data_IF_702733138285
#
_entry.id   IF_702733138285
#
_cell.length_a   1.000
_cell.length_b   1.000
_cell.length_c   1.000
_cell.angle_alpha   90.00
_cell.angle_beta   90.00
_cell.angle_gamma   90.00
#
_symmetry.space_group_name_H-M   'P 1'
#
loop_
_entity.id
_entity.type
_entity.pdbx_description
1 polymer ?
#
# COMPACT_ATOMS: atom_id res chain seq x y z
N UNK A 1 12.87 13.19 1.51
CA UNK A 1 13.22 11.59 1.80
C UNK A 1 12.05 11.05 2.37
N UNK A 2 11.65 9.83 1.64
CA UNK A 2 10.59 9.05 2.25
C UNK A 2 11.58 7.28 2.46
N UNK A 3 11.24 6.56 3.50
CA UNK A 3 11.37 4.74 3.49
C UNK A 3 10.89 4.25 3.90
N UNK A 4 10.75 2.86 3.67
CA UNK A 4 10.18 1.83 4.29
C UNK A 4 11.00 1.42 4.91
N UNK A 5 10.33 0.38 6.23
CA UNK A 5 11.07 -0.94 6.49
C UNK A 5 10.69 -2.29 6.64
N UNK A 6 11.41 -3.20 6.09
CA UNK A 6 11.27 -4.35 5.58
C UNK A 6 9.79 -5.32 5.64
N UNK A 7 9.04 -4.64 6.80
CA UNK A 7 7.91 -5.58 7.27
C UNK A 7 6.35 -4.42 6.65
N UNK A 8 7.10 -3.34 6.27
CA UNK A 8 5.90 -2.31 5.52
C UNK A 8 4.84 -3.53 4.56
N UNK A 9 3.78 -2.66 4.21
CA UNK A 9 2.94 -2.91 3.20
C UNK A 9 2.56 -1.68 2.46
N UNK A 10 2.49 -1.35 1.22
CA UNK A 10 1.92 -0.50 0.33
C UNK A 10 0.91 -0.42 -0.68
N UNK A 11 -0.34 -0.56 -0.47
CA UNK A 11 -1.33 -0.38 -1.82
C UNK A 11 -2.58 0.34 -1.47
N UNK A 12 -4.08 0.54 -2.49
CA UNK A 12 -4.63 1.17 -2.30
C UNK A 12 -5.63 0.37 -1.14
N UNK A 13 -5.32 -0.76 -1.10
CA UNK A 13 -6.36 -1.00 0.26
C UNK A 13 -5.90 -2.51 0.55
N UNK A 14 -5.95 -3.37 1.78
CA UNK A 14 -5.67 -4.10 2.21
C UNK A 14 -5.94 -5.71 0.71
N UNK A 15 -5.11 -6.44 1.30
CA UNK A 15 -5.24 -7.73 -0.15
C UNK A 15 -6.65 -8.50 0.26
N UNK A 16 -6.93 -8.46 1.76
CA UNK A 16 -8.00 -9.08 2.03
C UNK A 16 -8.86 -8.37 1.85
N UNK A 17 -9.48 -7.26 1.53
CA UNK A 17 -10.16 -5.82 1.65
C UNK A 17 -10.13 -5.72 -0.01
N UNK A 18 -9.54 -5.82 -0.58
CA UNK A 18 -9.71 -5.84 -2.40
C UNK A 18 -10.32 -7.34 -2.53
N UNK A 19 -10.11 -8.38 -2.05
CA UNK A 19 -10.32 -10.03 -2.54
C UNK A 19 -11.88 -9.82 -1.76
N UNK A 20 -12.38 -9.78 -0.96
CA UNK A 20 -13.72 -9.27 -0.25
C UNK A 20 -14.64 -8.72 -1.10
N UNK A 21 -14.41 -7.40 -1.41
CA UNK A 21 -15.03 -6.13 -2.14
C UNK A 21 -15.15 -6.96 -3.47
N UNK A 22 -14.28 -7.49 -4.24
CA UNK A 22 -14.52 -7.59 -5.73
C UNK A 22 -15.22 -9.30 -5.65
N UNK A 23 -15.00 -10.14 -4.75
CA UNK A 23 -16.11 -11.46 -4.58
C UNK A 23 -17.41 -10.98 -4.73
N UNK A 24 -17.49 -10.04 -3.57
CA UNK A 24 -19.16 -9.70 -3.38
C UNK A 24 -19.52 -8.70 -4.76
N UNK A 25 -19.13 -7.97 -5.41
CA UNK A 25 -19.46 -7.59 -6.85
C UNK A 25 -19.26 -8.60 -7.67
N UNK A 26 -18.68 -9.76 -7.57
CA UNK A 26 -18.79 -10.64 -8.48
C UNK A 26 -20.44 -11.57 -8.05
N UNK A 27 -20.10 -12.30 -7.11
CA UNK A 27 -21.27 -12.44 -6.79
C UNK A 27 -22.79 -11.33 -6.87
N UNK A 28 -22.60 -10.51 -6.94
CA UNK A 28 -23.98 -9.74 -6.81
C UNK A 28 -24.29 -9.95 -8.50
N UNK A 29 -23.44 -10.16 -9.22
CA UNK A 29 -23.69 -10.27 -10.32
C UNK A 29 -23.72 -11.68 -11.07
N UNK A 30 -23.12 -12.70 -10.46
CA UNK A 30 -23.81 -13.86 -10.69
C UNK A 30 -25.54 -13.77 -10.07
N UNK A 31 -25.98 -13.55 -9.23
CA UNK A 31 -26.95 -13.45 -8.70
C UNK A 31 -27.92 -12.63 -9.36
N UNK A 32 -27.53 -11.69 -10.38
CA UNK A 32 -28.44 -11.12 -11.45
C UNK A 32 -28.52 -11.69 -12.75
N UNK A 33 -27.94 -13.15 -12.81
CA UNK A 33 -28.69 -14.10 -13.99
C UNK A 33 -28.66 -14.94 -13.38
N UNK A 34 -29.22 -15.40 -12.38
CA UNK A 34 -29.69 -16.12 -11.50
C UNK A 34 -28.50 -17.55 -11.56
N UNK A 35 -27.41 -17.70 -11.51
CA UNK A 35 -26.07 -18.27 -11.08
C UNK A 35 -25.92 -17.91 -9.51
N UNK A 36 -25.15 -19.13 -9.32
CA UNK A 36 -24.58 -19.18 -7.96
C UNK A 36 -22.96 -19.71 -8.25
N UNK A 37 -22.38 -19.36 -6.81
CA UNK A 37 -21.13 -20.29 -6.96
C UNK A 37 -20.47 -20.43 -5.69
N UNK A 38 -20.09 -22.01 -5.86
CA UNK A 38 -19.44 -22.32 -4.12
C UNK A 38 -18.63 -21.67 -3.59
N UNK A 39 -18.33 -21.56 -1.91
CA UNK A 39 -17.54 -21.16 -1.36
C UNK A 39 -15.93 -21.38 -1.61
N UNK A 40 -15.94 -22.71 -2.44
CA UNK A 40 -14.38 -23.02 -3.07
C UNK A 40 -13.96 -22.41 -4.16
N UNK A 41 -14.98 -22.00 -5.31
CA UNK A 41 -15.17 -21.29 -6.53
C UNK A 41 -14.75 -19.72 -5.77
N UNK A 42 -15.71 -19.08 -4.89
CA UNK A 42 -15.50 -17.88 -4.50
C UNK A 42 -13.39 -18.01 -3.54
N UNK A 43 -13.12 -18.81 -3.15
CA UNK A 43 -11.97 -19.07 -2.66
C UNK A 43 -10.83 -18.88 -3.67
N UNK A 44 -11.17 -19.66 -4.60
CA UNK A 44 -10.33 -19.66 -5.89
C UNK A 44 -10.45 -18.25 -6.74
N UNK A 45 -11.26 -17.62 -6.62
CA UNK A 45 -11.29 -16.32 -7.07
C UNK A 45 -10.64 -15.33 -6.24
N UNK A 46 -10.79 -15.22 -4.94
CA UNK A 46 -9.78 -14.33 -4.34
C UNK A 46 -8.48 -14.65 -4.04
N UNK A 47 -8.03 -16.12 -3.89
CA UNK A 47 -7.07 -16.53 -3.76
C UNK A 47 -5.56 -15.55 -4.91
N UNK A 48 -6.01 -15.94 -6.10
CA UNK A 48 -4.82 -14.81 -6.90
C UNK A 48 -5.14 -13.29 -6.23
N UNK A 49 -5.91 -12.56 -6.33
CA UNK A 49 -6.40 -11.17 -6.00
C UNK A 49 -5.53 -10.75 -4.17
N UNK A 50 -5.20 -11.81 -3.11
CA UNK A 50 -4.72 -11.69 -2.23
C UNK A 50 -2.87 -12.20 -2.73
N UNK A 51 -2.74 -12.94 -3.51
CA UNK A 51 -1.47 -13.09 -3.45
C UNK A 51 -0.73 -12.12 -5.01
N UNK A 52 -1.46 -11.45 -5.56
CA UNK A 52 -1.20 -10.21 -6.29
C UNK A 52 -0.84 -9.14 -5.04
N UNK A 53 -1.67 -8.60 -4.16
CA UNK A 53 -1.30 -7.67 -3.29
C UNK A 53 -0.49 -7.76 -2.47
N UNK A 54 -0.02 -9.05 -2.22
CA UNK A 54 0.97 -9.69 -1.06
C UNK A 54 2.08 -8.99 -2.08
N UNK A 55 2.47 -9.77 -3.53
CA UNK A 55 3.39 -9.63 -4.16
C UNK A 55 4.13 -8.01 -4.37
N UNK A 56 2.64 -7.49 -4.78
CA UNK A 56 2.81 -5.58 -5.17
C UNK A 56 3.20 -4.94 -4.01
N UNK A 57 2.55 -5.12 -2.97
CA UNK A 57 2.36 -4.57 -1.68
C UNK A 57 3.69 -4.90 -0.87
N UNK A 58 4.48 -5.44 -1.47
CA UNK A 58 5.81 -5.72 -0.48
C UNK A 58 6.76 -4.50 -1.26
N UNK A 59 7.92 -4.14 0.35
CA UNK A 59 8.37 -3.08 0.55
C UNK A 59 9.67 -2.90 -0.69
N UNK A 60 9.87 -4.27 -1.07
CA UNK A 60 10.92 -4.35 -1.99
C UNK A 60 10.12 -4.23 -3.63
N UNK A 61 8.73 -4.40 -3.89
CA UNK A 61 8.00 -4.30 -4.93
C UNK A 61 8.23 -2.51 -5.31
N UNK A 62 7.72 -1.91 -3.76
CA UNK A 62 7.93 -0.29 -3.72
C UNK A 62 9.40 0.43 -4.45
N UNK A 63 9.92 -0.18 -3.33
CA UNK A 63 11.39 0.80 -3.63
C UNK A 63 12.10 0.46 -5.30
N UNK A 64 11.64 -0.50 -5.73
CA UNK A 64 12.34 -1.33 -7.06
C UNK A 64 11.74 -0.16 -7.92
N UNK A 65 10.79 0.42 -7.87
CA UNK A 65 10.21 1.47 -8.65
C UNK A 65 10.14 3.09 -7.98
N UNK A 66 10.87 2.88 -6.93
CA UNK A 66 11.07 4.36 -6.73
C UNK A 66 10.04 5.06 -5.94
N UNK A 67 9.12 4.35 -5.53
CA UNK A 67 7.93 4.86 -4.57
C UNK A 67 8.50 5.75 -3.30
N UNK A 68 9.24 4.87 -2.84
CA UNK A 68 10.47 5.06 -1.69
C UNK A 68 12.00 5.39 -2.08
N UNK A 69 12.74 6.03 -1.45
CA UNK A 69 14.18 6.43 -1.36
C UNK A 69 15.01 4.92 -0.79
N UNK A 70 14.05 4.18 -0.02
CA UNK A 70 14.96 2.82 -0.01
C UNK A 70 14.34 1.82 1.44
N UNK A 71 14.39 0.45 1.51
CA UNK A 71 14.41 -0.34 2.28
C UNK A 71 15.43 0.25 3.72
N UNK A 72 14.90 0.18 4.88
CA UNK A 72 16.12 0.53 5.70
C UNK A 72 16.01 -0.45 7.14
N UNK A 73 17.04 -0.89 7.62
CA UNK A 73 16.55 -2.05 9.24
C UNK A 73 15.98 -0.82 9.68
N UNK A 74 15.04 -1.36 10.58
CA UNK A 74 14.33 -0.38 11.69
C UNK A 74 14.71 -0.14 13.01
N UNK A 75 16.66 -0.83 12.97
CA UNK A 75 17.42 -0.54 14.18
C UNK A 75 18.06 0.96 13.70
N UNK A 76 18.14 1.50 12.57
CA UNK A 76 18.57 2.78 11.92
C UNK A 76 17.97 3.87 11.67
N UNK A 77 16.51 3.38 11.58
CA UNK A 77 15.57 4.61 11.72
C UNK A 77 16.18 6.20 11.81
N UNK A 78 16.54 6.08 13.04
CA UNK A 78 17.24 7.25 13.86
C UNK A 78 18.47 7.74 13.10
N UNK A 79 18.98 7.11 12.76
CA UNK A 79 20.60 7.36 11.63
C UNK A 79 20.06 8.15 10.79
N UNK A 80 19.52 7.35 9.82
CA UNK A 80 19.01 7.53 8.79
C UNK A 80 18.17 8.78 8.64
N UNK A 81 17.26 9.46 9.53
CA UNK A 81 16.60 10.44 9.83
C UNK A 81 17.23 11.33 10.09
N UNK A 82 18.76 11.50 11.25
CA UNK A 82 19.40 12.52 11.37
C UNK A 82 20.10 12.78 10.51
N UNK A 83 20.54 12.25 9.05
CA UNK A 83 21.42 12.33 7.93
C UNK A 83 20.48 13.21 7.37
N UNK A 84 19.02 12.37 7.11
CA UNK A 84 18.18 13.26 6.32
C UNK A 84 17.49 15.03 6.90
N UNK A 85 17.79 14.87 8.04
CA UNK A 85 17.67 16.32 8.50
C UNK A 85 18.96 16.79 8.51
N UNK A 86 19.99 16.55 8.48
CA UNK A 86 21.38 17.28 8.29
C UNK A 86 21.73 17.90 6.28
N UNK A 87 21.09 16.91 6.10
CA UNK A 87 21.02 17.42 4.08
C UNK A 87 20.01 18.22 3.80
N UNK A 88 18.67 18.04 4.87
CA UNK A 88 17.50 19.17 4.71
C UNK A 88 18.29 20.56 4.82
N UNK A 89 19.30 20.92 5.87
CA UNK A 89 19.05 21.69 6.79
C UNK A 89 19.93 23.22 6.02
N UNK A 90 20.57 22.69 4.47
CA UNK A 90 21.23 23.40 3.85
C UNK A 90 20.65 24.30 2.77
N UNK A 91 18.97 23.88 3.34
CA UNK A 91 18.35 24.77 2.71
C UNK A 91 17.60 25.76 3.60
N UNK A 92 17.32 26.93 3.45
CA UNK A 92 16.15 28.00 4.21
C UNK A 92 14.90 27.98 4.46
N UNK A 93 14.19 27.54 5.64
CA UNK A 93 13.65 26.79 6.56
C UNK A 93 11.87 28.18 5.04
N UNK A 94 11.46 27.65 4.58
CA UNK A 94 10.06 28.71 3.89
C UNK A 94 8.78 28.89 5.06
N UNK A 95 8.56 29.94 5.02
CA UNK A 95 6.91 29.90 5.85
C UNK A 95 6.30 29.47 5.39
N UNK A 96 5.11 28.75 6.15
CA UNK A 96 3.77 28.02 5.88
C UNK A 96 3.27 28.62 5.10
N UNK A 97 2.41 27.88 4.15
CA UNK A 97 0.78 28.96 3.71
C UNK A 97 0.13 28.03 3.41
N UNK A 98 -1.42 28.00 3.76
CA UNK A 98 -2.40 26.61 4.04
C UNK A 98 -3.49 27.19 2.89
N UNK A 99 -4.12 26.30 1.91
CA UNK A 99 -5.31 26.16 1.61
C UNK A 99 -6.09 26.47 1.89
N UNK A 100 -7.80 26.56 1.70
CA UNK A 100 -8.92 26.58 2.46
C UNK A 100 -9.20 25.48 3.10
N UNK A 101 -9.14 25.73 4.36
CA UNK A 101 -9.81 24.42 5.36
C UNK A 101 -11.26 24.25 5.10
N UNK A 102 -12.50 23.22 4.67
CA UNK A 102 -13.50 22.69 5.11
C UNK A 102 -13.95 22.59 6.20
N UNK A 103 -14.50 23.77 7.12
CA UNK A 103 -15.43 23.65 8.40
C UNK A 103 -16.40 22.91 8.72
#
# INVERSE_FOLDING_TARGET
>A
FLWMWPNARISVMGGEQAASVLATVRRDALEARGEDWTDEEEERFRAPIREQFEREGSPYHSTARLWDDGVIDPGDTRRVVALGLSAAANAPIEPASYGVFRM
#
